data_IF_191505434895
#
_entry.id   IF_191505434895
#
_cell.length_a   1.000
_cell.length_b   1.000
_cell.length_c   1.000
_cell.angle_alpha   90.00
_cell.angle_beta   90.00
_cell.angle_gamma   90.00
#
_symmetry.space_group_name_H-M   'P 1'
#
loop_
_entity.id
_entity.type
_entity.pdbx_description
1 polymer ?
#
# COMPACT_ATOMS: atom_id res chain seq x y z
N UNK A 1 20.89 -14.06 6.60
CA UNK A 1 21.62 -13.13 7.23
C UNK A 1 22.51 -13.51 7.05
N UNK A 2 23.42 -14.38 7.25
CA UNK A 2 25.05 -14.82 7.15
C UNK A 2 25.69 -14.23 5.76
N UNK A 3 24.76 -15.18 4.77
CA UNK A 3 25.15 -14.28 3.49
C UNK A 3 25.31 -12.78 3.28
N UNK A 4 24.03 -11.79 3.89
CA UNK A 4 23.90 -10.29 3.63
C UNK A 4 24.98 -9.66 4.58
N UNK A 5 25.37 -10.40 5.78
CA UNK A 5 27.00 -10.03 6.31
C UNK A 5 28.17 -9.76 5.58
N UNK A 6 28.39 -11.37 5.20
CA UNK A 6 29.15 -11.26 3.63
C UNK A 6 29.10 -10.40 2.48
N UNK A 7 28.13 -9.92 2.10
CA UNK A 7 28.11 -8.88 1.28
C UNK A 7 27.92 -7.58 1.45
N UNK A 8 28.28 -7.67 2.74
CA UNK A 8 28.18 -5.94 3.28
C UNK A 8 27.13 -5.85 3.59
N UNK A 9 25.94 -6.33 3.04
CA UNK A 9 24.54 -5.75 3.20
C UNK A 9 23.74 -5.23 4.49
N UNK A 10 23.42 -4.36 4.73
CA UNK A 10 22.37 -4.11 6.10
C UNK A 10 21.61 -4.96 6.82
N UNK A 11 22.17 -5.96 7.49
CA UNK A 11 20.83 -6.42 8.13
C UNK A 11 19.67 -6.23 9.32
N UNK A 12 18.68 -6.12 8.95
CA UNK A 12 17.39 -5.76 9.97
C UNK A 12 16.69 -6.99 10.86
N UNK A 13 16.57 -6.70 11.78
CA UNK A 13 16.25 -7.62 12.59
C UNK A 13 14.96 -7.06 13.78
N UNK A 14 13.50 -7.96 13.83
CA UNK A 14 12.63 -7.41 14.54
C UNK A 14 12.57 -8.12 15.90
N UNK A 15 12.38 -7.27 17.04
CA UNK A 15 12.36 -8.29 18.45
C UNK A 15 11.19 -8.87 18.27
N UNK A 16 11.30 -9.55 19.23
CA UNK A 16 10.14 -10.79 19.46
C UNK A 16 10.08 -11.18 21.25
N UNK A 17 9.12 -11.67 21.63
CA UNK A 17 9.18 -12.56 22.77
C UNK A 17 10.06 -13.16 23.26
N UNK A 18 11.04 -13.00 24.12
CA UNK A 18 12.05 -13.94 24.67
C UNK A 18 11.94 -15.06 25.01
N UNK A 19 10.40 -15.87 25.19
CA UNK A 19 9.77 -16.96 25.30
C UNK A 19 9.72 -17.95 23.91
N UNK A 20 9.37 -16.85 22.99
CA UNK A 20 9.61 -17.68 21.68
C UNK A 20 11.05 -17.83 21.15
N UNK A 21 11.13 -19.07 20.79
CA UNK A 21 12.01 -20.43 19.98
C UNK A 21 12.85 -19.58 18.59
N UNK A 22 11.04 -19.12 18.28
CA UNK A 22 11.42 -18.50 17.12
C UNK A 22 12.37 -16.50 17.45
N UNK A 23 12.16 -16.56 17.83
CA UNK A 23 12.70 -14.91 18.58
C UNK A 23 14.12 -15.41 18.92
N UNK A 24 14.71 -16.20 19.11
CA UNK A 24 16.02 -16.55 19.65
C UNK A 24 17.07 -16.26 18.84
N UNK A 25 16.56 -16.58 16.91
CA UNK A 25 17.20 -16.50 15.80
C UNK A 25 17.76 -14.80 15.81
N UNK A 26 16.41 -13.95 15.73
CA UNK A 26 16.33 -12.82 15.66
C UNK A 26 17.14 -11.72 16.96
N UNK A 27 17.14 -12.51 17.91
CA UNK A 27 17.88 -12.10 19.11
C UNK A 27 19.30 -12.07 18.66
N UNK A 28 20.16 -12.83 18.23
CA UNK A 28 21.27 -13.68 17.87
C UNK A 28 21.68 -12.84 16.40
N UNK A 29 20.80 -12.04 15.85
CA UNK A 29 20.81 -11.54 14.47
C UNK A 29 21.54 -9.88 15.46
N UNK A 30 20.67 -9.73 16.21
CA UNK A 30 20.62 -7.73 16.60
C UNK A 30 22.13 -8.23 17.41
N UNK A 31 22.41 -9.28 18.49
CA UNK A 31 23.53 -9.14 18.79
C UNK A 31 25.30 -9.08 18.16
N UNK A 32 24.78 -9.62 17.06
CA UNK A 32 25.80 -9.68 16.04
C UNK A 32 26.08 -8.29 15.26
N UNK A 33 25.42 -7.52 15.49
CA UNK A 33 25.03 -5.87 15.19
C UNK A 33 24.04 -5.99 13.92
N UNK A 34 23.41 -6.75 13.40
CA UNK A 34 21.86 -6.86 13.03
C UNK A 34 21.49 -5.29 13.70
N UNK A 35 20.82 -4.26 12.84
CA UNK A 35 19.52 -3.45 13.45
C UNK A 35 18.26 -3.50 13.94
N UNK A 36 17.94 -3.52 14.90
CA UNK A 36 16.62 -3.95 15.78
C UNK A 36 15.80 -2.83 14.57
N UNK A 37 15.00 -3.06 14.57
CA UNK A 37 13.64 -2.30 13.61
C UNK A 37 12.35 -2.94 14.39
N UNK A 38 11.35 -1.49 14.31
CA UNK A 38 9.97 -2.36 14.97
C UNK A 38 9.11 -1.89 13.53
N UNK A 39 9.59 -1.44 12.94
CA UNK A 39 8.39 -0.70 11.68
C UNK A 39 9.10 -0.50 10.28
N UNK A 40 8.20 -1.09 9.27
CA UNK A 40 8.72 -0.95 7.89
C UNK A 40 9.50 0.72 8.13
N UNK A 41 9.15 1.79 8.50
CA UNK A 41 9.32 3.16 8.71
C UNK A 41 11.05 3.45 9.06
N UNK A 42 11.37 2.37 10.02
CA UNK A 42 12.67 2.38 10.44
C UNK A 42 13.45 2.12 9.17
N UNK A 43 13.24 0.76 8.44
CA UNK A 43 14.03 0.28 7.37
C UNK A 43 14.19 1.40 6.05
N UNK A 44 13.00 1.89 6.21
CA UNK A 44 12.84 3.09 4.92
C UNK A 44 14.20 4.34 5.51
N UNK A 45 13.73 4.53 6.87
CA UNK A 45 14.72 5.60 7.51
C UNK A 45 16.28 5.15 7.28
N UNK A 46 16.72 4.25 7.61
CA UNK A 46 18.01 4.06 7.33
C UNK A 46 18.67 2.99 5.73
N UNK A 47 17.69 3.18 4.63
CA UNK A 47 18.11 3.33 3.74
C UNK A 47 18.02 4.57 2.84
N UNK A 48 17.95 5.54 3.69
CA UNK A 48 17.17 7.01 3.04
C UNK A 48 16.14 6.94 1.82
N UNK A 49 15.50 5.69 1.52
CA UNK A 49 14.57 5.80 0.79
C UNK A 49 13.06 6.77 0.99
N UNK A 50 12.88 7.36 -0.10
CA UNK A 50 11.87 7.96 0.22
C UNK A 50 10.41 7.44 0.21
N UNK A 51 9.82 7.54 1.30
CA UNK A 51 8.39 6.88 1.48
C UNK A 51 7.60 7.17 0.01
N UNK A 52 7.44 5.74 -0.65
CA UNK A 52 6.48 6.01 -1.55
C UNK A 52 5.25 6.04 -0.68
N UNK A 53 4.80 7.31 -0.90
CA UNK A 53 3.64 7.69 -0.11
C UNK A 53 2.41 7.06 -1.18
N UNK A 54 2.06 6.01 -0.83
CA UNK A 54 0.43 5.43 -0.70
C UNK A 54 -0.15 7.32 -1.51
N UNK A 55 -0.24 7.09 -3.22
CA UNK A 55 -0.98 8.37 -3.56
C UNK A 55 -2.26 8.08 -3.05
N UNK A 56 -2.90 8.81 -1.79
CA UNK A 56 -3.97 9.08 -1.74
C UNK A 56 -4.47 9.81 -2.66
N UNK A 57 -4.85 9.50 -3.31
CA UNK A 57 -5.98 10.17 -4.64
C UNK A 57 -6.36 11.05 -3.69
N UNK A 58 -6.61 12.03 -3.27
CA UNK A 58 -7.17 13.38 -3.20
C UNK A 58 -7.83 13.95 -4.01
N UNK A 59 -8.91 12.89 -4.57
CA UNK A 59 -9.90 13.81 -5.58
C UNK A 59 -10.15 14.85 -4.78
N UNK A 60 -10.26 15.72 -5.50
CA UNK A 60 -10.97 17.58 -5.15
C UNK A 60 -12.10 17.60 -4.92
N UNK A 61 -13.62 16.62 -4.82
CA UNK A 61 -14.69 16.43 -4.82
C UNK A 61 -14.39 15.15 -3.97
N UNK A 62 -15.78 15.39 -2.74
CA UNK A 62 -16.20 14.00 -1.87
C UNK A 62 -16.47 12.78 -2.72
N UNK A 63 -17.42 12.97 -3.64
CA UNK A 63 -17.39 11.53 -4.50
C UNK A 63 -16.35 10.77 -5.05
N UNK A 64 -15.48 11.42 -5.41
CA UNK A 64 -13.71 11.05 -5.83
C UNK A 64 -13.21 10.53 -5.15
N UNK A 65 -13.05 10.65 -3.56
CA UNK A 65 -12.58 10.34 -2.48
C UNK A 65 -13.01 8.88 -2.01
N UNK A 66 -14.69 9.06 -2.20
CA UNK A 66 -15.11 7.56 -2.06
C UNK A 66 -15.27 6.28 -2.99
N UNK A 67 -14.92 6.81 -4.50
CA UNK A 67 -14.82 5.89 -5.75
C UNK A 67 -13.69 5.81 -5.26
N UNK A 68 -12.46 6.54 -5.35
CA UNK A 68 -11.11 5.69 -5.04
C UNK A 68 -10.75 4.98 -3.83
N UNK A 69 -11.27 5.08 -2.65
CA UNK A 69 -11.42 4.13 -1.26
C UNK A 69 -12.11 3.21 -2.14
N UNK A 70 -12.86 3.04 -2.13
CA UNK A 70 -13.80 1.79 -3.07
C UNK A 70 -13.01 0.88 -4.16
N UNK A 71 -12.48 1.62 -5.42
CA UNK A 71 -11.54 0.76 -6.22
C UNK A 71 -9.82 0.69 -5.57
N UNK A 72 -9.97 1.26 -4.04
CA UNK A 72 -8.89 0.65 -3.73
C UNK A 72 -9.09 -0.87 -2.74
N UNK A 73 -9.95 -1.05 -2.31
CA UNK A 73 -10.67 -2.56 -2.07
C UNK A 73 -9.90 -3.38 -3.24
N UNK A 74 -10.76 -3.31 -4.55
CA UNK A 74 -10.46 -3.74 -5.26
C UNK A 74 -11.10 -3.49 -6.52
N UNK A 75 -10.70 -4.28 -7.66
CA UNK A 75 -11.67 -3.80 -9.12
C UNK A 75 -12.99 -4.47 -8.72
N UNK A 76 -14.01 -3.29 -9.30
CA UNK A 76 -15.58 -3.37 -9.18
C UNK A 76 -16.45 -3.18 -10.65
N UNK A 77 -17.26 -3.65 -10.95
CA UNK A 77 -17.76 -3.09 -11.52
C UNK A 77 -18.67 -1.82 -11.34
N UNK A 78 -19.28 -1.18 -12.31
CA UNK A 78 -19.84 0.15 -12.16
C UNK A 78 -20.97 -0.02 -11.15
N UNK A 79 -21.93 -0.82 -11.21
CA UNK A 79 -23.22 -1.38 -10.38
C UNK A 79 -22.89 -1.55 -8.89
N UNK A 80 -21.81 -2.21 -8.36
CA UNK A 80 -20.90 -2.13 -7.31
C UNK A 80 -21.14 -1.02 -6.23
N UNK A 81 -19.65 0.03 -7.65
CA UNK A 81 -19.43 1.51 -7.37
C UNK A 81 -20.87 2.00 -6.66
N UNK A 82 -21.42 2.40 -7.78
CA UNK A 82 -23.25 3.04 -7.14
C UNK A 82 -23.51 2.00 -5.76
N UNK A 83 -23.85 1.06 -5.71
CA UNK A 83 -23.98 0.51 -4.53
C UNK A 83 -23.49 1.02 -3.09
N UNK A 84 -22.07 0.72 -3.20
CA UNK A 84 -21.30 1.21 -1.78
C UNK A 84 -21.00 2.98 -1.83
N UNK A 85 -21.46 3.47 -3.06
CA UNK A 85 -21.05 4.87 -3.02
C UNK A 85 -21.79 5.37 -2.63
N UNK A 86 -23.25 4.72 -2.66
CA UNK A 86 -24.84 5.45 -2.72
C UNK A 86 -24.54 6.41 -2.91
N UNK A 87 -24.04 7.09 -4.57
CA UNK A 87 -24.09 8.23 -5.21
C UNK A 87 -24.79 7.91 -6.78
N UNK A 88 -25.49 9.30 -6.92
CA UNK A 88 -26.63 8.82 -8.52
C UNK A 88 -25.57 8.31 -9.16
N UNK A 89 -26.06 7.44 -10.52
CA UNK A 89 -25.43 6.46 -11.70
C UNK A 89 -24.68 7.79 -12.38
N UNK A 90 -25.21 8.79 -12.82
CA UNK A 90 -24.42 10.25 -13.07
C UNK A 90 -23.90 10.56 -12.83
N UNK A 91 -23.31 10.67 -11.28
CA UNK A 91 -21.90 11.67 -10.80
C UNK A 91 -20.90 10.24 -10.39
N UNK A 92 -21.39 9.18 -10.56
CA UNK A 92 -20.37 7.84 -10.73
C UNK A 92 -19.48 7.92 -12.03
N UNK A 93 -20.65 8.10 -13.26
CA UNK A 93 -20.33 7.46 -14.59
C UNK A 93 -19.39 9.06 -14.70
N UNK A 94 -19.79 10.14 -14.82
CA UNK A 94 -18.90 11.66 -14.76
C UNK A 94 -17.50 11.65 -13.73
N UNK A 95 -17.62 10.88 -13.05
CA UNK A 95 -16.14 11.05 -12.00
C UNK A 95 -15.08 10.12 -12.96
N UNK A 96 -15.81 8.90 -12.29
CA UNK A 96 -14.82 7.67 -13.22
C UNK A 96 -15.01 7.97 -14.89
N UNK A 97 -14.96 9.02 -15.48
CA UNK A 97 -14.31 9.46 -16.56
C UNK A 97 -13.56 10.35 -16.64
N UNK A 98 -14.31 11.17 -15.76
CA UNK A 98 -12.50 12.24 -15.12
C UNK A 98 -11.78 11.67 -14.55
N UNK A 99 -11.69 10.66 -13.40
CA UNK A 99 -10.62 9.70 -13.49
C UNK A 99 -9.79 9.02 -14.15
N UNK A 100 -10.48 8.36 -15.05
CA UNK A 100 -9.91 7.82 -16.12
C UNK A 100 -9.04 8.85 -17.30
N UNK A 101 -9.47 10.07 -17.74
CA UNK A 101 -8.83 10.73 -18.16
C UNK A 101 -7.74 11.67 -17.08
N UNK A 102 -7.70 11.52 -15.81
CA UNK A 102 -6.55 11.76 -15.33
C UNK A 102 -5.59 10.64 -14.80
N UNK A 103 -5.83 9.87 -15.36
CA UNK A 103 -5.05 8.28 -15.20
C UNK A 103 -5.07 7.86 -14.03
N UNK A 104 -5.73 8.16 -13.24
CA UNK A 104 -6.16 7.28 -11.53
C UNK A 104 -6.82 5.97 -12.27
N UNK A 105 -7.18 6.28 -12.51
CA UNK A 105 -8.89 4.87 -12.83
C UNK A 105 -8.64 4.41 -14.70
N UNK A 106 -8.72 3.27 -14.19
CA UNK A 106 -8.34 2.24 -15.57
C UNK A 106 -9.74 1.79 -16.11
N UNK A 107 -10.25 1.80 -16.77
CA UNK A 107 -11.40 0.45 -17.54
C UNK A 107 -10.84 -0.44 -17.74
N UNK A 108 -10.71 -1.90 -17.65
CA UNK A 108 -10.55 -3.42 -17.80
C UNK A 108 -11.59 -4.14 -18.65
N UNK A 109 -12.06 -3.37 -19.10
CA UNK A 109 -13.94 -3.92 -20.05
C UNK A 109 -14.96 -4.04 -19.26
N UNK A 110 -15.76 -4.26 -20.18
CA UNK A 110 -17.17 -5.11 -18.95
C UNK A 110 -17.35 -4.03 -17.99
N UNK A 111 -17.43 -2.72 -18.10
CA UNK A 111 -17.39 -1.98 -16.89
C UNK A 111 -17.11 -1.92 -15.71
N UNK A 112 -15.93 -2.69 -15.62
CA UNK A 112 -15.10 -2.90 -14.60
C UNK A 112 -13.81 -2.09 -14.48
N UNK A 113 -13.83 -1.41 -13.50
CA UNK A 113 -13.02 0.15 -13.30
C UNK A 113 -11.72 -0.66 -12.45
N UNK A 114 -10.36 -0.04 -12.47
CA UNK A 114 -9.56 -0.32 -11.45
C UNK A 114 -8.51 0.84 -11.28
N UNK A 115 -8.14 0.90 -10.02
CA UNK A 115 -7.38 2.08 -9.89
C UNK A 115 -5.97 1.81 -11.22
N UNK A 116 -5.53 2.55 -11.65
CA UNK A 116 -3.96 3.07 -12.75
C UNK A 116 -2.86 2.64 -11.39
N UNK A 117 -2.08 1.91 -11.48
CA UNK A 117 -0.95 1.80 -10.60
C UNK A 117 0.45 1.86 -11.19
#
# INVERSE_FOLDING_TARGET
>A
AKWAQKQRKKVFAVPGPVYSLNSKGTHFLIKQGAKLVESADDILKELSLPKIKKKELKGEILEENLISKVLSEGNLPIDKIIEKTKLTPQIVSANLSLMEIDGKVKNLGANVYALAR
#
